data_IF_757906786181
#
_entry.id   IF_757906786181
#
_cell.length_a   1.000
_cell.length_b   1.000
_cell.length_c   1.000
_cell.angle_alpha   90.00
_cell.angle_beta   90.00
_cell.angle_gamma   90.00
#
_symmetry.space_group_name_H-M   'P 1'
#
loop_
_entity.id
_entity.type
_entity.pdbx_description
1 polymer ?
#
# COMPACT_ATOMS: atom_id res chain seq x y z
N UNK A 1 14.95 -18.38 13.66
CA UNK A 1 14.52 -17.46 12.94
C UNK A 1 14.40 -16.36 13.02
N UNK A 2 15.05 -14.75 12.68
CA UNK A 2 14.41 -13.64 12.65
C UNK A 2 13.49 -13.74 11.56
N UNK A 3 12.20 -13.73 10.85
CA UNK A 3 11.84 -13.39 10.12
C UNK A 3 11.55 -12.17 10.17
N UNK A 4 11.66 -10.82 9.01
CA UNK A 4 11.18 -9.84 9.02
C UNK A 4 9.72 -9.37 8.59
N UNK A 5 9.04 -8.60 9.16
CA UNK A 5 7.78 -8.23 9.46
C UNK A 5 7.94 -8.13 7.99
N UNK A 6 8.29 -8.07 6.64
CA UNK A 6 8.12 -8.01 5.11
C UNK A 6 7.66 -9.27 5.10
N UNK A 7 8.79 -10.27 5.21
CA UNK A 7 8.23 -11.59 5.28
C UNK A 7 7.16 -12.39 5.62
N UNK A 8 6.86 -11.96 6.85
CA UNK A 8 5.38 -12.61 7.45
C UNK A 8 4.36 -12.26 6.34
N UNK A 9 4.79 -10.29 6.23
CA UNK A 9 3.16 -10.34 5.54
C UNK A 9 3.27 -10.53 3.96
N UNK A 10 3.93 -10.87 3.32
CA UNK A 10 4.20 -11.41 1.91
C UNK A 10 2.97 -12.56 1.88
N UNK A 11 2.85 -13.63 2.48
CA UNK A 11 1.45 -14.22 2.44
C UNK A 11 0.25 -13.61 2.50
N UNK A 12 0.04 -12.79 2.94
CA UNK A 12 -0.94 -11.57 3.11
C UNK A 12 -1.51 -10.75 1.82
N UNK A 13 -0.46 -10.24 1.32
CA UNK A 13 -0.12 -9.46 0.19
C UNK A 13 -0.68 -10.09 -1.30
N UNK A 14 -0.32 -11.44 -1.20
CA UNK A 14 -0.71 -12.37 -2.32
C UNK A 14 -1.87 -13.16 -2.56
N UNK A 15 -2.44 -12.76 -1.30
CA UNK A 15 -3.84 -13.48 -0.89
C UNK A 15 -5.10 -12.71 -1.16
N UNK A 16 -4.38 -11.37 -0.67
CA UNK A 16 -5.15 -10.20 -0.96
C UNK A 16 -5.58 -10.08 -2.71
N UNK A 17 -4.38 -9.68 -3.01
CA UNK A 17 -3.99 -9.41 -4.89
C UNK A 17 -4.88 -10.91 -5.95
N UNK A 18 -5.26 -11.66 -4.83
CA UNK A 18 -5.51 -13.22 -5.81
C UNK A 18 -6.99 -12.64 -5.84
N UNK A 19 -7.58 -12.24 -4.29
CA UNK A 19 -9.02 -12.27 -4.22
C UNK A 19 -9.82 -11.02 -4.96
N UNK A 20 -8.74 -9.81 -4.77
CA UNK A 20 -9.12 -8.44 -4.51
C UNK A 20 -8.50 -7.79 -6.40
N UNK A 21 -9.52 -7.43 -7.15
CA UNK A 21 -9.08 -6.04 -7.99
C UNK A 21 -8.29 -4.99 -7.47
N UNK A 22 -6.94 -4.44 -8.21
CA UNK A 22 -6.29 -3.42 -7.55
C UNK A 22 -7.08 -2.10 -7.78
N UNK A 23 -8.26 -2.07 -8.09
CA UNK A 23 -9.16 -0.83 -7.59
C UNK A 23 -9.96 -0.66 -6.53
N UNK A 24 -10.16 -2.09 -6.04
CA UNK A 24 -10.57 -2.44 -4.60
C UNK A 24 -9.50 -2.15 -3.36
N UNK A 25 -8.50 -2.48 -3.79
CA UNK A 25 -7.58 -2.25 -2.45
C UNK A 25 -6.72 -0.83 -2.89
N UNK A 26 -6.81 -0.25 -3.43
CA UNK A 26 -6.78 1.47 -3.87
C UNK A 26 -7.56 2.07 -2.97
N UNK A 27 -9.10 1.55 -2.91
CA UNK A 27 -10.28 2.01 -2.45
C UNK A 27 -9.92 1.79 -0.73
N UNK A 28 -9.68 0.58 -0.69
CA UNK A 28 -9.39 0.47 0.82
C UNK A 28 -8.21 0.97 1.89
N UNK A 29 -7.18 1.61 0.49
CA UNK A 29 -5.86 2.19 1.08
C UNK A 29 -6.22 3.83 1.20
N UNK A 30 -7.29 4.05 0.76
CA UNK A 30 -7.63 5.63 0.79
C UNK A 30 -8.80 5.56 1.59
N UNK A 31 -9.82 5.06 2.13
CA UNK A 31 -10.16 4.79 3.48
C UNK A 31 -10.04 4.68 4.44
N UNK A 32 -9.19 4.02 4.69
CA UNK A 32 -7.95 3.82 5.58
C UNK A 32 -6.52 4.50 5.83
N UNK A 33 -7.04 5.64 5.09
CA UNK A 33 -5.85 6.71 4.97
C UNK A 33 -4.38 5.99 4.72
N UNK A 34 -3.85 4.95 4.39
CA UNK A 34 -2.56 4.27 4.13
C UNK A 34 -2.13 4.83 2.52
N UNK A 35 -3.26 5.56 1.94
CA UNK A 35 -2.49 6.32 0.87
C UNK A 35 -3.84 7.73 0.92
N UNK A 36 -2.33 9.05 1.22
CA UNK A 36 -3.20 10.34 1.09
C UNK A 36 -3.67 10.29 -0.29
N UNK A 37 -4.83 10.70 -0.94
CA UNK A 37 -5.36 11.76 -2.06
C UNK A 37 -3.57 12.31 -2.24
N UNK A 38 -3.09 12.22 -3.55
CA UNK A 38 -2.79 13.05 -3.71
C UNK A 38 -3.16 14.58 -4.43
N UNK A 39 -2.66 15.24 -3.52
CA UNK A 39 -3.67 16.79 -3.20
C UNK A 39 -2.40 17.61 -4.64
N UNK A 40 -3.27 18.40 -5.45
CA UNK A 40 -2.52 19.02 -6.66
C UNK A 40 -1.80 19.52 -5.87
N UNK A 41 -0.45 19.71 -6.29
CA UNK A 41 0.76 19.70 -5.75
C UNK A 41 1.48 21.33 -5.86
N UNK A 42 0.80 22.02 -5.02
CA UNK A 42 1.61 23.59 -4.89
C UNK A 42 2.14 23.33 -2.98
N UNK A 43 3.41 22.38 -3.23
CA UNK A 43 4.12 21.99 -1.61
C UNK A 43 5.14 20.71 -1.66
N UNK A 44 6.34 20.82 -1.29
CA UNK A 44 7.00 20.71 -1.86
C UNK A 44 6.90 19.02 -0.88
N UNK A 45 7.76 18.10 -2.34
CA UNK A 45 7.41 16.39 -2.37
C UNK A 45 8.37 15.73 -1.38
N UNK A 46 7.58 15.26 0.16
CA UNK A 46 8.46 14.20 0.39
C UNK A 46 7.33 13.10 0.67
N UNK A 47 7.33 11.87 0.96
CA UNK A 47 7.70 11.04 0.86
C UNK A 47 6.96 9.94 -0.44
N UNK A 48 8.21 9.02 -0.78
CA UNK A 48 7.51 8.22 -2.42
C UNK A 48 7.83 7.13 -1.38
N UNK A 49 6.86 5.94 -1.06
CA UNK A 49 6.85 4.30 -0.65
C UNK A 49 6.93 3.61 -1.73
N UNK A 50 7.65 3.52 -2.56
CA UNK A 50 7.98 2.73 -3.68
C UNK A 50 7.95 1.44 -3.36
N UNK A 51 6.87 0.30 -3.48
CA UNK A 51 7.16 -0.74 -3.78
C UNK A 51 7.65 -1.54 -5.05
N UNK A 52 9.09 -1.84 -4.67
CA UNK A 52 9.52 -3.08 -5.78
C UNK A 52 10.37 -4.02 -4.69
#
# INVERSE_FOLDING_TARGET
MNLSIPDELQPIAEELQRHMSPHVLEHLAKEKGFIQRKRPVNGPKRAIMEVT
#
